data_IF_421478982486
#
_entry.id   IF_421478982486
#
_cell.length_a   1.000
_cell.length_b   1.000
_cell.length_c   1.000
_cell.angle_alpha   90.00
_cell.angle_beta   90.00
_cell.angle_gamma   90.00
#
_symmetry.space_group_name_H-M   'P 1'
#
loop_
_entity.id
_entity.type
_entity.pdbx_description
1 polymer ?
#
# COMPACT_ATOMS: atom_id res chain seq x y z
N UNK A 1 32.14 55.92 10.49
CA UNK A 1 31.00 54.57 10.65
C UNK A 1 29.73 54.60 10.30
N UNK A 2 29.06 54.11 9.78
CA UNK A 2 28.96 52.42 9.34
C UNK A 2 28.22 52.70 8.30
N UNK A 3 28.76 51.60 7.21
CA UNK A 3 28.22 51.14 6.03
C UNK A 3 27.46 49.93 6.18
N UNK A 4 26.18 50.19 5.80
CA UNK A 4 25.08 48.95 6.25
C UNK A 4 25.48 48.13 4.78
N UNK A 5 26.10 46.65 4.75
CA UNK A 5 26.43 45.81 4.04
C UNK A 5 24.91 45.18 3.62
N UNK A 6 24.87 45.13 2.50
CA UNK A 6 23.79 44.29 1.87
C UNK A 6 24.33 42.95 2.08
N UNK A 7 23.56 41.90 2.20
CA UNK A 7 23.38 40.46 2.87
C UNK A 7 22.18 40.04 1.68
N UNK A 8 22.63 39.66 0.09
CA UNK A 8 21.55 39.28 -0.85
C UNK A 8 22.16 37.21 -0.06
N UNK A 9 21.33 37.12 0.41
CA UNK A 9 21.02 35.74 0.80
C UNK A 9 20.26 35.08 -1.09
N UNK A 10 21.40 34.71 -1.85
CA UNK A 10 21.26 33.56 -2.55
C UNK A 10 20.17 31.67 -1.79
N UNK A 11 19.05 32.12 -2.45
CA UNK A 11 18.26 30.88 -1.86
C UNK A 11 18.40 30.45 -3.07
N UNK A 12 19.95 28.89 -3.42
CA UNK A 12 19.83 27.95 -3.78
C UNK A 12 18.88 26.88 -3.33
N UNK A 13 17.69 26.83 -3.98
CA UNK A 13 17.12 25.64 -4.22
C UNK A 13 17.45 24.69 -4.00
N UNK A 14 17.55 23.61 -2.70
CA UNK A 14 17.45 22.51 -2.36
C UNK A 14 17.03 21.72 -3.43
N UNK A 15 17.65 21.14 -4.80
CA UNK A 15 16.72 19.67 -5.87
C UNK A 15 17.09 19.13 -4.28
N UNK A 16 15.41 17.90 -4.49
CA UNK A 16 15.31 17.20 -3.71
C UNK A 16 16.18 15.85 -4.24
N UNK A 17 16.23 14.82 -3.19
CA UNK A 17 17.19 13.82 -3.30
C UNK A 17 16.33 13.12 -4.73
N UNK A 18 17.09 12.35 -5.55
CA UNK A 18 16.49 11.40 -6.29
C UNK A 18 15.93 10.00 -5.65
N UNK A 19 16.07 9.84 -4.25
CA UNK A 19 15.70 8.74 -3.73
C UNK A 19 14.62 9.51 -2.79
N UNK A 20 14.38 10.51 -2.60
CA UNK A 20 13.11 10.98 -2.11
C UNK A 20 12.09 11.21 -3.06
N UNK A 21 12.58 11.30 -3.74
CA UNK A 21 11.17 11.18 -4.92
C UNK A 21 10.65 9.50 -5.57
N UNK A 22 11.57 9.07 -5.39
CA UNK A 22 11.32 7.39 -5.75
C UNK A 22 10.65 6.96 -4.92
N UNK A 23 10.82 7.38 -3.28
CA UNK A 23 10.46 6.83 -2.03
C UNK A 23 8.60 7.73 -2.15
N UNK A 24 8.70 8.43 -2.43
CA UNK A 24 7.25 9.74 -2.51
C UNK A 24 6.56 8.76 -3.69
N UNK A 25 7.18 8.39 -5.19
CA UNK A 25 6.32 7.81 -5.62
C UNK A 25 5.83 6.79 -5.22
N UNK A 26 5.95 6.01 -4.99
CA UNK A 26 5.70 4.71 -4.02
C UNK A 26 4.91 4.84 -2.99
N UNK A 27 5.01 5.89 -2.28
CA UNK A 27 3.69 6.14 -1.10
C UNK A 27 3.04 7.43 -1.83
N UNK A 28 2.49 7.55 -2.88
CA UNK A 28 1.66 8.31 -3.46
C UNK A 28 0.53 8.07 -4.02
N UNK A 29 0.08 6.67 -2.92
CA UNK A 29 -0.49 6.00 -3.88
C UNK A 29 -1.60 6.00 -2.18
N UNK A 30 -1.85 6.65 -1.67
CA UNK A 30 -2.75 6.22 -0.32
C UNK A 30 -3.57 7.23 -0.06
N UNK A 31 -5.02 7.87 -0.47
CA UNK A 31 -6.25 8.52 -0.35
C UNK A 31 -6.17 10.03 -0.14
N UNK A 32 -6.89 11.24 -1.05
CA UNK A 32 -7.49 12.31 -1.45
C UNK A 32 -7.22 13.21 -2.23
N UNK A 33 -8.30 13.18 -3.26
CA UNK A 33 -8.49 14.20 -4.50
C UNK A 33 -10.03 14.23 -4.82
N UNK A 34 -10.09 15.54 -5.89
CA UNK A 34 -11.66 15.19 -6.49
C UNK A 34 -11.17 14.91 -7.86
N UNK A 35 -11.62 13.75 -8.71
CA UNK A 35 -10.90 13.63 -9.79
C UNK A 35 -11.74 13.16 -10.95
N UNK A 36 -11.96 13.84 -12.24
CA UNK A 36 -13.37 13.30 -13.09
C UNK A 36 -12.70 11.81 -13.32
N UNK A 37 -13.60 10.81 -13.55
CA UNK A 37 -13.55 9.35 -13.86
C UNK A 37 -13.80 9.10 -15.26
N UNK A 38 -12.68 8.93 -15.89
CA UNK A 38 -12.63 8.06 -17.30
C UNK A 38 -12.84 6.30 -16.95
N UNK A 39 -13.12 5.95 -17.82
CA UNK A 39 -13.12 4.58 -17.19
C UNK A 39 -12.15 3.85 -16.96
N UNK A 40 -12.22 3.12 -15.64
CA UNK A 40 -11.40 2.50 -15.14
C UNK A 40 -10.06 1.16 -15.92
N UNK A 41 -11.00 1.19 -16.62
CA UNK A 41 -10.34 -0.41 -17.66
C UNK A 41 -9.89 0.05 -18.78
N UNK A 42 -9.60 1.65 -19.27
CA UNK A 42 -9.15 1.92 -20.67
C UNK A 42 -7.43 2.77 -19.50
N UNK A 43 -7.93 2.92 -18.43
CA UNK A 43 -6.87 3.21 -17.39
C UNK A 43 -5.73 2.26 -17.16
N UNK A 44 -6.32 1.19 -17.00
CA UNK A 44 -5.24 0.18 -16.85
C UNK A 44 -4.94 -0.53 -17.76
N UNK A 45 -5.74 -0.48 -19.06
CA UNK A 45 -4.55 -0.90 -20.43
C UNK A 45 -3.58 -0.03 -20.53
N UNK A 46 -3.79 1.36 -20.52
CA UNK A 46 -3.03 2.72 -20.78
C UNK A 46 -1.49 2.14 -20.22
N UNK A 47 -1.80 2.25 -18.71
CA UNK A 47 -1.05 1.73 -17.97
C UNK A 47 0.18 0.35 -18.31
N UNK A 48 -0.77 -0.29 -18.67
CA UNK A 48 0.21 -1.80 -18.51
C UNK A 48 0.71 -1.91 -19.56
N UNK A 49 0.22 -1.36 -20.80
CA UNK A 49 0.56 -1.15 -22.54
C UNK A 49 2.23 0.13 -22.47
N UNK A 50 1.93 1.25 -21.62
CA UNK A 50 2.69 2.03 -21.55
C UNK A 50 3.38 2.77 -20.36
N UNK A 51 4.02 2.03 -19.48
CA UNK A 51 4.41 1.82 -18.07
C UNK A 51 5.39 2.99 -17.93
N UNK A 52 5.41 4.03 -16.56
CA UNK A 52 6.77 4.53 -16.54
C UNK A 52 7.70 4.06 -16.44
N UNK A 53 7.17 2.78 -15.42
CA UNK A 53 7.83 1.87 -14.16
C UNK A 53 7.19 0.55 -14.61
N UNK A 54 8.12 -0.41 -14.53
CA UNK A 54 7.76 -1.93 -13.74
C UNK A 54 8.27 -2.61 -13.42
N UNK A 55 8.03 -3.10 -12.49
CA UNK A 55 8.56 -3.93 -11.53
C UNK A 55 7.84 -5.00 -10.91
N UNK A 56 8.24 -6.45 -10.56
CA UNK A 56 7.85 -7.37 -10.50
C UNK A 56 8.54 -8.09 -8.90
N UNK A 57 8.20 -8.64 -7.83
CA UNK A 57 8.49 -8.81 -6.87
C UNK A 57 7.77 -10.29 -5.95
N UNK A 58 9.04 -11.32 -5.78
CA UNK A 58 8.46 -13.00 -5.64
C UNK A 58 8.92 -12.96 -4.38
N UNK A 59 8.59 -13.88 -4.11
CA UNK A 59 8.84 -14.67 -2.81
C UNK A 59 8.71 -14.27 -1.42
N UNK A 60 7.32 -13.56 -1.79
CA UNK A 60 6.74 -12.57 -0.84
C UNK A 60 5.93 -13.30 -0.08
N UNK A 61 6.22 -13.74 1.30
CA UNK A 61 5.83 -15.29 1.95
C UNK A 61 5.12 -14.61 3.68
N UNK A 62 3.45 -14.75 3.63
CA UNK A 62 2.78 -14.48 4.97
C UNK A 62 2.36 -16.11 5.71
N UNK A 63 2.65 -15.74 6.91
CA UNK A 63 1.57 -16.88 7.58
C UNK A 63 0.19 -16.90 7.73
N UNK A 64 -0.57 -17.09 6.73
CA UNK A 64 -1.77 -17.02 7.08
C UNK A 64 -2.86 -18.18 6.29
N UNK A 65 -3.85 -18.31 6.61
CA UNK A 65 -4.45 -19.51 5.87
C UNK A 65 -5.27 -18.25 4.55
N UNK A 66 -5.45 -19.21 3.49
CA UNK A 66 -6.09 -18.53 2.49
C UNK A 66 -7.10 -17.55 3.02
N UNK A 67 -8.40 -18.26 3.59
CA UNK A 67 -9.63 -17.48 4.13
C UNK A 67 -9.59 -16.21 4.71
N UNK A 68 -8.34 -16.36 5.73
CA UNK A 68 -8.14 -15.10 6.84
C UNK A 68 -7.46 -14.07 5.84
N UNK A 69 -6.47 -14.14 4.38
CA UNK A 69 -6.06 -13.18 3.66
C UNK A 69 -6.90 -12.83 2.80
N UNK A 70 -7.87 -13.59 2.04
CA UNK A 70 -8.44 -13.17 1.21
C UNK A 70 -9.89 -12.42 1.89
N UNK A 71 -10.36 -12.60 3.24
CA UNK A 71 -11.12 -11.54 3.80
C UNK A 71 -10.75 -10.21 4.25
N UNK A 72 -9.42 -10.25 4.59
CA UNK A 72 -8.46 -8.92 4.90
C UNK A 72 -8.50 -7.90 3.21
N UNK A 73 -7.59 -9.01 2.16
CA UNK A 73 -7.84 -8.30 1.10
C UNK A 73 -9.46 -7.31 0.72
N UNK A 74 -10.16 -8.39 0.86
CA UNK A 74 -11.78 -7.92 0.26
C UNK A 74 -12.18 -6.75 1.37
N UNK A 75 -11.65 -6.52 2.34
CA UNK A 75 -12.44 -5.30 3.69
C UNK A 75 -10.78 -4.58 3.92
N UNK A 76 -10.33 -3.62 3.07
CA UNK A 76 -8.84 -3.03 3.38
C UNK A 76 -9.22 -1.93 4.08
N UNK A 77 -10.35 -1.17 4.60
CA UNK A 77 -10.59 -0.45 5.70
C UNK A 77 -10.45 -1.16 7.34
N UNK A 78 -10.94 -2.52 7.22
CA UNK A 78 -10.87 -3.11 8.52
C UNK A 78 -9.66 -3.70 8.47
N UNK A 79 -8.58 -4.28 7.64
CA UNK A 79 -7.65 -3.97 7.69
C UNK A 79 -6.62 -3.20 7.50
N UNK A 80 -6.55 -2.14 7.33
CA UNK A 80 -5.69 -0.77 7.84
C UNK A 80 -6.15 -0.57 9.30
N UNK A 81 -7.77 -0.32 9.90
CA UNK A 81 -7.88 -0.18 11.24
C UNK A 81 -7.56 -1.17 12.20
N UNK A 82 -7.29 -2.50 11.93
CA UNK A 82 -6.78 -3.86 12.28
C UNK A 82 -4.94 -3.63 12.45
N UNK A 83 -4.44 -2.99 11.41
CA UNK A 83 -2.91 -2.73 11.47
C UNK A 83 -2.80 -1.50 12.45
N UNK A 84 -3.69 -0.38 12.69
CA UNK A 84 -3.56 0.53 13.46
C UNK A 84 -3.80 0.15 15.00
N UNK A 85 -4.60 -0.59 15.12
CA UNK A 85 -4.92 -1.35 16.57
C UNK A 85 -3.71 -2.24 17.23
N UNK A 86 -2.94 -2.55 16.17
CA UNK A 86 -2.04 -3.36 16.51
C UNK A 86 -0.53 -2.71 16.67
N UNK A 87 -0.69 -1.52 15.86
CA UNK A 87 0.94 -0.67 15.97
C UNK A 87 1.42 -0.87 15.00
N UNK A 88 1.14 -1.81 13.61
CA UNK A 88 1.70 -2.21 12.65
C UNK A 88 1.83 -1.29 11.43
N UNK A 89 0.49 0.08 11.32
CA UNK A 89 0.47 1.02 10.32
C UNK A 89 0.06 1.97 10.84
N UNK A 90 0.34 3.21 10.07
CA UNK A 90 -0.18 4.55 10.51
C UNK A 90 -1.11 5.12 9.73
N UNK A 91 -1.31 4.36 8.59
CA UNK A 91 -2.35 4.78 7.39
C UNK A 91 -3.73 4.87 7.58
N UNK A 92 -4.38 5.37 7.09
CA UNK A 92 -6.38 5.24 6.91
C UNK A 92 -6.84 4.42 5.63
N UNK A 93 -7.82 4.10 5.80
CA UNK A 93 -8.47 3.22 4.82
C UNK A 93 -9.98 3.72 4.85
N UNK A 94 -10.44 4.00 3.86
CA UNK A 94 -12.04 4.27 4.27
C UNK A 94 -12.58 4.05 3.03
N UNK A 95 -14.13 3.59 2.87
CA UNK A 95 -14.57 3.43 2.09
C UNK A 95 -14.78 4.78 1.15
N UNK A 96 -15.34 4.35 -0.12
CA UNK A 96 -14.71 6.01 -0.91
C UNK A 96 -16.65 6.24 -1.29
N UNK A 97 -17.31 5.49 -0.90
CA UNK A 97 -19.11 6.02 -0.97
C UNK A 97 -19.31 5.41 -2.44
N UNK A 98 -18.24 4.68 -3.56
CA UNK A 98 -18.41 3.91 -4.58
C UNK A 98 -17.96 2.57 -4.10
N UNK A 99 -16.95 2.16 -5.36
CA UNK A 99 -16.27 0.49 -5.49
C UNK A 99 -15.10 0.44 -5.34
N UNK A 100 -14.80 1.46 -4.56
CA UNK A 100 -13.49 1.86 -4.03
C UNK A 100 -12.78 2.74 -2.67
N UNK A 101 -11.83 2.80 -2.66
CA UNK A 101 -11.50 3.30 -1.34
C UNK A 101 -10.58 4.46 -1.51
N UNK A 102 -10.33 4.81 0.12
CA UNK A 102 -9.16 6.32 -0.19
C UNK A 102 -8.36 5.68 0.99
N UNK A 103 -7.45 5.80 0.96
CA UNK A 103 -5.83 5.75 2.08
C UNK A 103 -5.93 7.02 2.59
N UNK A 104 -4.62 6.99 3.54
CA UNK A 104 -4.46 8.48 3.94
C UNK A 104 -3.13 7.82 4.54
N UNK A 105 -1.44 7.93 4.01
CA UNK A 105 -0.49 7.16 5.07
C UNK A 105 0.04 8.08 6.13
N UNK A 106 -0.64 9.28 6.52
CA UNK A 106 -0.25 10.38 7.36
C UNK A 106 1.30 10.88 7.54
N UNK A 107 1.79 10.57 6.34
CA UNK A 107 3.31 10.84 5.58
C UNK A 107 3.69 11.92 4.30
N UNK A 108 1.99 12.23 3.62
CA UNK A 108 2.28 13.10 2.70
C UNK A 108 1.59 12.46 1.54
N UNK A 109 1.18 10.93 1.58
CA UNK A 109 0.77 10.39 0.65
C UNK A 109 -1.15 10.32 0.56
N UNK A 110 -1.92 10.25 -0.34
CA UNK A 110 -3.05 10.70 -1.13
C UNK A 110 -3.20 9.99 -2.16
N UNK A 111 -4.90 9.69 -2.44
CA UNK A 111 -5.06 8.80 -3.57
C UNK A 111 -6.00 7.48 -3.40
N UNK A 112 -6.97 7.56 -4.32
CA UNK A 112 -7.94 6.93 -4.27
C UNK A 112 -7.61 4.97 -4.84
N UNK A 113 -7.83 4.08 -4.51
CA UNK A 113 -7.78 2.62 -4.85
C UNK A 113 -9.01 1.71 -5.42
N UNK A 114 -8.71 0.84 -6.23
CA UNK A 114 -10.06 0.13 -6.48
C UNK A 114 -9.68 -1.42 -6.84
N UNK A 115 -10.58 -1.97 -6.76
CA UNK A 115 -10.20 -3.61 -7.33
C UNK A 115 -11.42 -3.18 -8.42
N UNK A 116 -10.57 -4.30 -9.45
CA UNK A 116 -10.62 -4.13 -11.05
C UNK A 116 -11.05 -5.58 -11.57
N UNK A 117 -9.80 -6.42 -11.13
CA UNK A 117 -10.32 -7.62 -11.73
C UNK A 117 -9.88 -8.54 -9.72
N UNK A 118 -10.92 -9.86 -9.96
CA UNK A 118 -10.57 -10.39 -8.78
C UNK A 118 -11.22 -12.06 -9.31
N UNK A 119 -9.92 -12.82 -9.26
CA UNK A 119 -9.90 -14.20 -9.61
C UNK A 119 -9.49 -15.46 -8.80
N UNK A 120 -8.99 -16.49 -8.73
CA UNK A 120 -8.41 -17.97 -7.69
C UNK A 120 -7.19 -17.13 -7.45
N UNK A 121 -7.01 -16.82 -6.43
CA UNK A 121 -5.23 -16.43 -6.00
C UNK A 121 -4.76 -15.31 -6.86
N UNK A 122 -5.92 -14.39 -7.43
CA UNK A 122 -5.58 -13.37 -8.62
C UNK A 122 -6.61 -11.95 -8.02
N UNK A 123 -5.57 -10.72 -7.72
CA UNK A 123 -6.29 -9.53 -7.75
C UNK A 123 -5.63 -8.30 -8.66
N UNK A 124 -6.26 -7.54 -9.18
CA UNK A 124 -5.65 -6.67 -9.65
C UNK A 124 -6.28 -5.08 -9.23
N UNK A 125 -5.68 -4.36 -9.03
CA UNK A 125 -5.80 -2.77 -8.20
C UNK A 125 -5.62 -1.79 -9.01
N UNK A 126 -6.62 -0.65 -9.69
CA UNK A 126 -6.12 -0.02 -9.83
C UNK A 126 -6.15 1.23 -8.67
N UNK A 127 -4.76 2.39 -9.02
CA UNK A 127 -4.91 3.30 -7.61
C UNK A 127 -4.43 4.53 -8.33
N UNK A 128 -4.60 5.51 -7.57
CA UNK A 128 -4.36 6.97 -8.49
C UNK A 128 -4.07 7.82 -6.93
N UNK A 129 -3.03 8.60 -6.96
CA UNK A 129 -3.29 9.44 -5.69
C UNK A 129 -2.18 10.28 -6.51
N UNK A 130 -1.55 11.55 -4.98
CA UNK A 130 -0.78 12.75 -4.98
C UNK A 130 0.30 11.87 -3.40
N UNK A 131 1.53 12.96 -3.52
CA UNK A 131 2.39 12.85 -2.83
C UNK A 131 3.10 14.16 -2.78
N UNK A 132 2.90 14.98 -1.06
CA UNK A 132 2.78 16.23 -0.79
C UNK A 132 3.79 16.02 0.22
N UNK A 133 5.36 16.79 0.11
CA UNK A 133 6.00 17.05 0.96
C UNK A 133 6.61 18.63 0.96
N UNK A 134 6.55 19.47 2.00
CA UNK A 134 7.38 21.29 1.78
C UNK A 134 8.64 21.34 1.28
N UNK A 135 9.44 20.65 0.51
CA UNK A 135 10.27 20.72 -0.13
C UNK A 135 10.44 20.06 -1.50
N UNK A 136 9.47 19.41 -1.82
CA UNK A 136 9.02 18.83 -3.24
C UNK A 136 7.65 19.45 -3.86
N UNK A 137 7.47 19.54 -4.88
CA UNK A 137 6.79 19.49 -5.68
C UNK A 137 5.34 18.30 -5.81
N UNK A 138 4.39 18.87 -5.69
CA UNK A 138 3.08 17.43 -5.79
C UNK A 138 3.35 16.59 -6.77
N UNK A 139 3.94 15.11 -6.42
CA UNK A 139 3.69 13.90 -6.81
C UNK A 139 2.32 13.59 -7.27
N UNK A 140 1.86 13.72 -8.14
CA UNK A 140 0.74 12.61 -9.03
C UNK A 140 0.84 11.61 -9.70
N UNK A 141 0.66 10.78 -9.54
CA UNK A 141 0.50 9.42 -10.33
C UNK A 141 -0.74 8.56 -10.14
N UNK A 142 -0.73 6.96 -11.06
CA UNK A 142 -1.26 6.29 -11.60
C UNK A 142 -0.44 5.00 -11.10
N UNK A 143 -1.22 3.85 -10.75
CA UNK A 143 -0.65 2.42 -10.41
C UNK A 143 -1.82 1.40 -11.07
N UNK A 144 -1.35 0.43 -11.79
CA UNK A 144 -1.64 -1.02 -11.83
C UNK A 144 -1.01 -2.06 -10.92
N UNK A 145 -1.39 -2.47 -9.60
CA UNK A 145 -0.90 -3.79 -9.20
C UNK A 145 -1.21 -4.83 -9.06
N UNK A 146 -0.87 -5.92 -9.67
CA UNK A 146 -1.50 -7.20 -9.62
C UNK A 146 -0.91 -8.15 -8.26
N UNK A 147 -1.72 -8.85 -7.68
CA UNK A 147 -1.54 -9.59 -6.57
C UNK A 147 -1.48 -10.85 -7.17
N UNK A 148 -0.62 -11.82 -6.97
CA UNK A 148 -0.91 -13.29 -7.37
C UNK A 148 -0.48 -13.77 -5.60
N UNK A 149 -1.29 -14.39 -5.36
CA UNK A 149 -1.21 -15.47 -3.72
C UNK A 149 -1.52 -16.85 -4.23
N UNK A 150 -0.73 -17.77 -2.93
CA UNK A 150 -1.16 -19.42 -3.82
C UNK A 150 -0.59 -19.79 -2.22
N UNK A 151 -1.02 -20.86 -1.65
CA UNK A 151 -0.33 -21.74 -1.21
C UNK A 151 0.97 -22.54 -2.08
N UNK A 152 1.92 -22.97 -0.68
CA UNK A 152 3.52 -23.55 -1.31
C UNK A 152 3.34 -25.21 -1.45
N UNK A 153 2.12 -25.32 -1.36
CA UNK A 153 2.03 -26.72 -1.22
C UNK A 153 1.75 -27.20 0.16
N UNK A 154 1.40 -28.38 0.38
CA UNK A 154 0.73 -28.98 1.33
C UNK A 154 2.14 -28.94 3.28
N UNK A 155 3.42 -28.61 2.53
CA UNK A 155 4.20 -29.33 3.53
C UNK A 155 4.79 -27.99 3.83
N UNK A 156 4.43 -26.65 3.65
CA UNK A 156 4.98 -25.18 3.52
C UNK A 156 3.72 -24.28 4.33
N UNK A 157 3.50 -24.02 5.42
CA UNK A 157 2.55 -23.66 6.14
C UNK A 157 2.83 -21.49 5.78
N UNK A 158 1.50 -21.50 5.08
CA UNK A 158 1.15 -20.02 4.85
C UNK A 158 1.24 -19.59 3.28
N UNK A 159 1.24 -18.82 2.97
CA UNK A 159 0.90 -17.93 1.52
C UNK A 159 2.21 -17.64 1.06
N UNK A 160 2.79 -17.81 -0.36
CA UNK A 160 3.39 -16.95 -1.15
C UNK A 160 2.59 -16.04 -2.17
N UNK A 161 3.55 -15.18 -1.78
CA UNK A 161 2.62 -13.72 -2.99
C UNK A 161 3.51 -13.23 -4.10
N UNK A 162 3.23 -12.82 -5.03
CA UNK A 162 4.21 -12.24 -6.12
C UNK A 162 3.28 -10.97 -6.40
N UNK A 163 3.94 -9.76 -6.58
CA UNK A 163 3.45 -8.75 -6.62
C UNK A 163 4.05 -8.05 -8.15
N UNK A 164 2.97 -7.65 -9.04
CA UNK A 164 3.03 -6.83 -10.44
C UNK A 164 2.96 -5.39 -10.36
N UNK A 165 3.81 -4.46 -10.24
CA UNK A 165 3.41 -3.01 -10.53
C UNK A 165 3.58 -2.56 -11.81
N UNK A 166 2.78 -1.29 -12.10
CA UNK A 166 3.10 -0.72 -13.48
C UNK A 166 2.61 0.52 -12.86
N UNK A 167 3.41 1.52 -12.95
CA UNK A 167 3.46 3.03 -12.56
C UNK A 167 3.19 4.18 -13.29
N UNK A 168 2.80 5.06 -13.84
CA UNK A 168 2.40 5.98 -14.72
C UNK A 168 2.35 7.37 -13.42
N UNK A 169 3.17 8.55 -14.36
CA UNK A 169 3.29 9.50 -13.44
C UNK A 169 2.53 10.50 -14.20
N UNK A 170 1.68 11.48 -13.82
CA UNK A 170 1.10 12.31 -14.41
C UNK A 170 1.69 13.96 -13.93
N UNK A 171 2.84 13.96 -12.79
CA UNK A 171 3.64 15.40 -13.02
C UNK A 171 4.39 15.25 -13.95
N UNK A 172 4.73 16.74 -14.55
CA UNK A 172 6.16 16.70 -15.20
C UNK A 172 7.32 16.33 -14.37
N UNK A 173 7.77 15.43 -13.68
CA UNK A 173 8.87 15.09 -13.05
C UNK A 173 10.01 14.56 -13.86
N UNK A 174 9.55 14.24 -14.85
CA UNK A 174 10.30 13.24 -15.94
C UNK A 174 11.92 13.70 -15.60
N UNK A 175 12.65 14.82 -16.12
CA UNK A 175 13.95 15.53 -15.87
C UNK A 175 14.41 14.92 -14.79
N UNK A 176 13.86 14.73 -13.44
CA UNK A 176 14.64 14.82 -12.12
C UNK A 176 14.52 13.00 -12.18
N UNK A 177 13.71 12.03 -12.64
CA UNK A 177 13.29 10.58 -12.10
C UNK A 177 14.31 10.34 -13.76
N UNK A 178 14.44 10.84 -15.00
CA UNK A 178 15.61 10.50 -15.84
C UNK A 178 17.03 10.38 -15.13
N UNK A 179 17.58 11.42 -14.16
CA UNK A 179 18.70 11.15 -13.86
C UNK A 179 19.16 9.62 -12.93
N UNK A 180 18.12 9.01 -12.30
CA UNK A 180 18.03 8.08 -11.68
C UNK A 180 17.95 6.74 -12.64
N UNK A 181 18.75 5.93 -12.15
CA UNK A 181 19.46 4.41 -13.28
C UNK A 181 18.01 3.93 -13.10
N UNK A 182 17.62 3.27 -14.15
CA UNK A 182 16.60 2.10 -13.55
C UNK A 182 16.82 1.07 -12.77
N UNK A 183 18.10 0.20 -12.50
CA UNK A 183 18.66 -0.35 -11.35
C UNK A 183 18.34 0.27 -10.38
N UNK A 184 18.14 1.42 -10.03
CA UNK A 184 18.10 2.20 -8.86
C UNK A 184 16.85 2.36 -8.30
N UNK A 185 16.34 2.73 -9.45
CA UNK A 185 14.79 2.49 -9.44
C UNK A 185 13.79 1.22 -8.66
N UNK A 186 14.17 0.18 -9.56
CA UNK A 186 14.23 -1.41 -9.27
C UNK A 186 14.34 -1.71 -7.82
N UNK A 187 15.64 -1.10 -7.23
CA UNK A 187 15.76 -1.70 -6.05
C UNK A 187 15.47 -1.14 -5.00
N UNK A 188 14.92 -0.22 -5.11
CA UNK A 188 13.94 0.98 -3.77
C UNK A 188 13.06 0.58 -4.03
N UNK A 189 12.10 0.17 -4.90
CA UNK A 189 10.98 -0.39 -5.29
C UNK A 189 10.95 -2.02 -4.53
N UNK A 190 11.64 -2.43 -4.64
CA UNK A 190 11.67 -4.61 -4.24
C UNK A 190 11.84 -4.02 -2.84
N UNK A 191 12.53 -3.09 -2.51
CA UNK A 191 12.63 -2.58 -0.82
C UNK A 191 11.59 -2.30 -0.25
N UNK A 192 11.25 -1.43 -0.91
CA UNK A 192 9.68 -1.01 -0.34
C UNK A 192 8.34 -2.18 -0.51
N UNK A 193 8.14 -3.02 -1.34
CA UNK A 193 7.31 -3.88 -1.51
C UNK A 193 7.55 -5.13 -0.39
N UNK A 194 8.94 -5.81 -0.36
CA UNK A 194 9.58 -6.42 0.95
C UNK A 194 9.43 -5.71 2.45
N UNK A 195 9.57 -4.30 2.44
CA UNK A 195 9.31 -3.81 3.69
C UNK A 195 8.05 -4.18 3.96
N UNK A 196 6.85 -3.65 3.20
CA UNK A 196 5.33 -3.42 2.79
C UNK A 196 4.79 -5.09 3.15
N UNK A 197 5.37 -5.92 2.80
CA UNK A 197 4.97 -7.64 3.13
C UNK A 197 5.25 -7.65 5.01
N UNK A 198 6.90 -7.46 5.12
CA UNK A 198 7.35 -7.49 6.14
C UNK A 198 6.16 -7.13 7.53
N UNK A 199 5.62 -6.52 6.80
CA UNK A 199 4.53 -5.42 7.97
C UNK A 199 2.66 -6.05 7.68
N UNK A 200 2.77 -6.59 6.82
CA UNK A 200 1.29 -7.79 6.56
C UNK A 200 1.60 -8.64 7.25
N UNK A 201 2.49 -9.63 7.37
CA UNK A 201 3.59 -10.80 8.15
C UNK A 201 3.31 -10.36 9.25
N UNK A 202 3.76 -8.88 10.12
CA UNK A 202 3.90 -9.03 11.68
C UNK A 202 2.26 -8.77 11.92
N UNK A 203 1.34 -8.48 11.15
CA UNK A 203 -0.33 -7.87 11.26
C UNK A 203 -0.47 -9.20 11.84
N UNK A 204 -0.58 -9.72 10.56
CA UNK A 204 -1.02 -11.45 10.74
C UNK A 204 -0.40 -12.57 11.73
N UNK A 205 0.90 -11.87 12.17
CA UNK A 205 1.05 -13.04 13.34
C UNK A 205 0.67 -12.08 14.76
N UNK A 206 0.81 -10.81 14.88
CA UNK A 206 -0.13 -10.29 15.87
C UNK A 206 -0.98 -10.35 16.66
N UNK A 207 -2.07 -10.23 14.94
CA UNK A 207 -3.80 -11.05 14.72
C UNK A 207 -4.26 -12.61 15.50
N UNK A 208 -3.44 -12.75 14.78
CA UNK A 208 -3.29 -14.74 15.11
C UNK A 208 -2.93 -15.32 16.63
N UNK A 209 -2.36 -14.60 16.80
CA UNK A 209 -0.85 -14.68 18.37
C UNK A 209 -2.28 -14.33 19.78
N UNK A 210 -2.84 -13.42 19.12
CA UNK A 210 -3.79 -13.10 20.72
C UNK A 210 -5.29 -12.50 19.91
N UNK A 211 -6.11 -13.50 19.27
CA UNK A 211 -7.20 -13.23 18.69
C UNK A 211 -8.00 -12.18 19.42
N UNK A 212 -8.68 -12.58 20.89
CA UNK A 212 -9.45 -11.83 21.93
C UNK A 212 -8.50 -10.75 21.68
N UNK A 213 -7.47 -9.86 22.14
CA UNK A 213 -6.90 -8.69 22.35
C UNK A 213 -7.07 -8.01 21.09
N UNK A 214 -6.27 -8.74 20.04
CA UNK A 214 -6.70 -7.68 18.47
C UNK A 214 -8.12 -7.32 18.13
N UNK A 215 -8.88 -7.91 18.55
CA UNK A 215 -10.50 -8.09 18.49
C UNK A 215 -10.88 -6.44 19.24
N UNK A 216 -10.21 -6.89 20.74
CA UNK A 216 -10.78 -5.86 21.42
C UNK A 216 -10.22 -4.64 21.14
N UNK A 217 -8.92 -4.74 20.69
CA UNK A 217 -7.92 -3.22 20.35
C UNK A 217 -8.97 -2.76 18.99
N UNK A 218 -9.76 -3.29 18.25
CA UNK A 218 -10.08 -3.24 17.01
C UNK A 218 -11.30 -2.50 17.59
N UNK A 219 -11.99 -2.63 18.67
CA UNK A 219 -13.45 -2.60 18.64
C UNK A 219 -13.21 -1.03 19.20
N UNK A 220 -12.50 -0.59 20.01
CA UNK A 220 -11.87 0.73 20.73
C UNK A 220 -12.12 1.58 19.50
N UNK A 221 -11.93 1.18 18.09
CA UNK A 221 -12.33 2.55 17.14
C UNK A 221 -13.73 2.62 16.62
N UNK A 222 -14.30 1.81 17.22
CA UNK A 222 -16.02 1.56 16.83
C UNK A 222 -16.49 1.69 15.33
N UNK A 223 -15.73 1.68 14.38
CA UNK A 223 -16.23 2.28 12.39
C UNK A 223 -16.22 0.69 12.16
N UNK A 224 -16.68 -0.44 12.44
CA UNK A 224 -16.76 -1.26 12.18
C UNK A 224 -18.04 -2.35 12.59
N UNK A 225 -18.78 -2.70 11.95
CA UNK A 225 -19.95 -3.78 11.83
C UNK A 225 -19.90 -4.84 13.05
N UNK A 226 -20.98 -5.18 14.23
CA UNK A 226 -20.82 -6.23 14.82
C UNK A 226 -20.20 -7.80 13.69
N UNK A 227 -21.04 -7.91 12.80
CA UNK A 227 -21.20 -9.04 11.68
C UNK A 227 -19.34 -8.91 10.69
N UNK A 228 -18.87 -7.88 10.81
CA UNK A 228 -17.71 -7.80 10.26
C UNK A 228 -16.42 -8.72 11.39
N UNK A 229 -16.68 -8.00 12.63
CA UNK A 229 -15.88 -8.53 14.15
C UNK A 229 -15.96 -9.52 13.98
N UNK A 230 -17.18 -10.23 14.18
CA UNK A 230 -17.77 -11.40 14.36
C UNK A 230 -17.17 -12.50 13.46
N UNK A 231 -17.27 -11.95 11.87
CA UNK A 231 -16.78 -12.92 10.95
C UNK A 231 -15.08 -12.84 11.26
N UNK A 232 -14.51 -11.77 11.28
CA UNK A 232 -13.15 -11.70 11.59
C UNK A 232 -12.58 -12.87 12.81
N UNK A 233 -13.23 -12.83 13.80
CA UNK A 233 -13.46 -13.61 15.08
C UNK A 233 -12.99 -14.92 14.65
N UNK A 234 -14.02 -15.23 13.84
CA UNK A 234 -14.21 -16.70 13.51
C UNK A 234 -13.09 -17.33 12.62
N UNK A 235 -12.67 -15.92 11.79
CA UNK A 235 -11.25 -16.26 11.04
C UNK A 235 -9.95 -16.18 11.89
N UNK A 236 -10.00 -15.37 12.78
CA UNK A 236 -8.60 -15.25 13.71
C UNK A 236 -8.66 -16.79 14.70
N UNK A 237 -9.84 -17.37 15.55
CA UNK A 237 -10.03 -18.05 15.63
C UNK A 237 -9.35 -19.63 14.94
N UNK A 238 -9.65 -19.63 14.06
CA UNK A 238 -9.18 -20.97 13.15
C UNK A 238 -8.01 -21.12 12.72
N UNK A 239 -7.33 -19.96 12.73
CA UNK A 239 -6.32 -19.20 12.48
C UNK A 239 -5.08 -19.59 13.54
N UNK A 240 -5.95 -18.99 14.36
CA UNK A 240 -4.72 -19.61 15.80
C UNK A 240 -4.53 -21.27 16.04
N UNK A 241 -5.60 -21.92 15.91
CA UNK A 241 -5.55 -23.22 16.38
C UNK A 241 -4.66 -23.64 14.89
N UNK A 242 -4.75 -23.82 13.95
CA UNK A 242 -4.22 -23.94 12.51
C UNK A 242 -2.68 -23.93 12.87
N UNK A 243 -2.19 -22.47 13.90
CA UNK A 243 -0.70 -22.49 14.08
C UNK A 243 -0.45 -23.60 15.45
N UNK A 244 -1.29 -23.62 16.16
CA UNK A 244 -0.96 -24.10 17.29
C UNK A 244 -0.61 -25.30 17.05
N UNK A 245 -1.20 -25.92 15.62
CA UNK A 245 -0.92 -27.56 15.35
C UNK A 245 -1.94 -28.88 16.07
N UNK A 246 -1.63 -29.83 15.91
CA UNK A 246 -2.48 -30.91 16.80
C UNK A 246 -1.87 -31.05 17.73
N UNK A 247 -3.09 -31.32 18.89
CA UNK A 247 -2.36 -31.85 20.45
C UNK A 247 -1.27 -32.38 20.03
#
# INVERSE_FOLDING_TARGET
MTIARHASTSRRGARPDAAVLLTALLLSLTGAGSFAVSPVEDQVREIRERPLLAHTVSGLKVNASLTLYEFLLARPDLTASLARALDQAKYRVSPDGGNGFRGDDGKGAKGYFVLVEQGEGRRVFFARGTYDKPLLPTIAGRLVLILEYGTNGPAVPGLENRVQGFVRIDTPIVGTLARIGRPLVRRAMEKKVRHLFEKVARLLDAAAGDPPGALRRLAEDGAHSPDDLEHLRRLLDAEHARRAGPP
#
